data_IF_303588628385
#
_entry.id   IF_303588628385
#
_cell.length_a   1.000
_cell.length_b   1.000
_cell.length_c   1.000
_cell.angle_alpha   90.00
_cell.angle_beta   90.00
_cell.angle_gamma   90.00
#
_symmetry.space_group_name_H-M   'P 1'
#
loop_
_entity.id
_entity.type
_entity.pdbx_description
1 polymer ?
#
# COMPACT_ATOMS: atom_id res chain seq x y z
N UNK A 1 12.66 7.21 24.64
CA UNK A 1 12.13 7.24 23.54
C UNK A 1 13.33 7.04 22.43
N UNK A 2 12.29 6.44 21.21
CA UNK A 2 13.58 6.11 20.01
C UNK A 2 13.11 6.70 19.35
N UNK A 3 14.34 7.37 18.55
CA UNK A 3 13.86 8.19 17.35
C UNK A 3 13.94 7.27 15.63
N UNK A 4 12.47 7.30 15.24
CA UNK A 4 12.36 6.92 13.63
C UNK A 4 13.35 7.03 13.23
N UNK A 5 14.24 6.40 11.98
CA UNK A 5 14.26 6.84 10.99
C UNK A 5 13.19 6.58 9.76
N UNK A 6 13.20 7.92 8.83
CA UNK A 6 12.12 7.59 7.81
C UNK A 6 13.23 7.08 6.57
N UNK A 7 12.62 6.31 5.88
CA UNK A 7 13.79 5.12 5.35
C UNK A 7 12.48 5.65 3.89
N UNK A 8 12.62 5.36 2.67
CA UNK A 8 12.58 5.40 0.92
C UNK A 8 11.47 4.38 1.30
N UNK A 9 10.61 4.50 0.79
CA UNK A 9 9.18 3.20 0.42
C UNK A 9 10.01 2.14 -0.42
N UNK A 10 10.11 0.81 -0.98
CA UNK A 10 10.96 0.15 -1.79
C UNK A 10 9.85 -1.04 -1.56
N UNK A 11 9.54 -1.86 -2.57
CA UNK A 11 9.36 -3.55 -2.66
C UNK A 11 10.26 -4.26 -1.52
N UNK A 12 10.85 -4.09 -1.99
CA UNK A 12 11.81 -5.21 -1.33
C UNK A 12 12.06 -4.66 0.29
N UNK A 13 12.01 -3.36 1.02
CA UNK A 13 12.33 -3.29 1.90
C UNK A 13 11.01 -3.06 2.68
N UNK A 14 9.71 -3.08 2.31
CA UNK A 14 8.86 -2.89 2.94
C UNK A 14 7.80 -4.75 2.78
N UNK A 15 8.43 -5.68 1.57
CA UNK A 15 7.90 -7.20 2.07
C UNK A 15 7.79 -7.64 2.91
N UNK A 16 8.18 -7.42 4.19
CA UNK A 16 7.63 -8.02 5.42
C UNK A 16 6.00 -7.53 5.76
N UNK A 17 6.18 -6.65 5.21
CA UNK A 17 4.96 -5.76 5.90
C UNK A 17 3.65 -5.91 5.04
N UNK A 18 3.99 -6.21 3.56
CA UNK A 18 2.95 -5.85 2.54
C UNK A 18 3.40 -6.04 1.57
N UNK A 19 2.31 -5.70 0.45
CA UNK A 19 3.05 -5.05 -0.75
C UNK A 19 2.82 -3.60 -1.40
N UNK A 20 3.35 -2.96 -2.14
CA UNK A 20 3.70 -0.92 -2.74
C UNK A 20 3.03 -1.32 -3.89
N UNK A 21 1.87 -0.75 -3.64
CA UNK A 21 1.30 -0.19 -4.99
C UNK A 21 2.00 0.59 -5.54
N UNK A 22 2.30 0.44 -6.82
CA UNK A 22 3.20 1.32 -7.67
C UNK A 22 3.61 1.07 -9.25
N UNK A 23 3.83 1.50 -9.86
CA UNK A 23 3.73 0.99 -11.02
C UNK A 23 5.60 1.00 -11.62
N UNK A 24 6.42 2.05 -10.55
CA UNK A 24 7.70 1.52 -10.98
C UNK A 24 8.51 0.41 -10.66
N UNK A 25 9.44 -0.07 -11.74
CA UNK A 25 9.35 -1.66 -11.31
C UNK A 25 8.29 -3.23 -11.35
N UNK A 26 7.70 -2.21 -11.67
CA UNK A 26 6.33 -3.48 -11.62
C UNK A 26 5.75 -3.76 -12.98
N UNK A 27 5.55 -4.98 -13.00
CA UNK A 27 5.18 -6.33 -14.29
C UNK A 27 4.07 -5.24 -14.89
N UNK A 28 3.68 -5.41 -16.17
CA UNK A 28 2.62 -4.83 -16.67
C UNK A 28 2.97 -5.68 -17.75
N UNK A 29 1.21 -5.91 -18.68
CA UNK A 29 1.22 -5.83 -20.06
C UNK A 29 0.43 -5.15 -20.67
N UNK A 30 0.18 -5.18 -22.41
CA UNK A 30 -0.36 -4.26 -22.73
C UNK A 30 -2.16 -4.61 -23.19
N UNK A 31 -2.64 -4.26 -22.87
CA UNK A 31 -4.62 -4.34 -23.01
C UNK A 31 -4.94 -3.10 -24.07
N UNK A 32 -6.19 -3.20 -24.62
CA UNK A 32 -6.99 -2.20 -25.82
C UNK A 32 -5.81 -1.96 -26.40
N UNK A 33 -5.09 -2.98 -27.33
CA UNK A 33 -4.64 -2.57 -28.76
C UNK A 33 -3.61 -1.83 -28.49
N UNK A 34 -2.78 -2.10 -27.04
CA UNK A 34 -1.22 -1.62 -27.47
C UNK A 34 -1.79 -0.09 -26.56
N UNK A 35 -2.52 0.67 -26.06
CA UNK A 35 -3.13 1.81 -26.16
C UNK A 35 -3.08 2.37 -24.38
N UNK A 36 -2.84 0.98 -23.58
CA UNK A 36 -3.05 1.21 -21.92
C UNK A 36 -2.17 0.29 -21.45
N UNK A 37 -1.27 0.43 -20.52
CA UNK A 37 -0.49 -0.28 -19.76
C UNK A 37 -1.55 -0.89 -18.40
N UNK A 38 -1.40 -2.16 -18.24
CA UNK A 38 -1.97 -3.23 -16.90
C UNK A 38 -0.95 -3.19 -16.35
N UNK A 39 -0.57 -2.78 -14.94
CA UNK A 39 -0.23 -3.05 -14.14
C UNK A 39 -0.94 -3.91 -12.78
N UNK A 40 -0.70 -5.48 -13.07
CA UNK A 40 -1.70 -6.49 -13.13
C UNK A 40 -1.04 -6.84 -11.46
N UNK A 41 -2.42 -6.86 -10.84
CA UNK A 41 -2.32 -7.20 -9.33
C UNK A 41 -1.25 -7.09 -8.66
N UNK A 42 -1.12 -5.64 -8.44
CA UNK A 42 0.23 -5.13 -7.32
C UNK A 42 -0.23 -5.10 -5.91
N UNK A 43 -1.46 -5.59 -5.31
CA UNK A 43 -1.67 -6.27 -4.08
C UNK A 43 -2.94 -7.16 -4.06
N UNK A 44 -3.29 -8.34 -3.16
CA UNK A 44 -4.65 -8.89 -3.32
C UNK A 44 -5.17 -8.17 -1.71
N UNK A 45 -6.55 -8.12 -1.80
CA UNK A 45 -7.58 -7.72 -0.65
C UNK A 45 -7.61 -9.47 -0.09
N UNK A 46 -7.21 -9.93 1.20
CA UNK A 46 -7.18 -10.69 2.02
C UNK A 46 -8.21 -10.85 2.83
N UNK A 47 -9.23 -11.46 2.98
CA UNK A 47 -10.61 -11.59 3.89
C UNK A 47 -10.70 -13.10 4.96
N UNK A 48 -11.38 -13.25 5.58
CA UNK A 48 -11.03 -13.63 6.87
C UNK A 48 -12.15 -15.14 6.60
N UNK A 49 -13.13 -14.72 5.97
CA UNK A 49 -14.30 -16.09 5.59
C UNK A 49 -14.41 -15.53 4.38
N UNK A 50 -15.27 -17.07 3.66
CA UNK A 50 -16.01 -16.84 2.15
C UNK A 50 -16.68 -15.97 1.86
N UNK A 51 -17.69 -15.25 3.04
CA UNK A 51 -19.10 -14.14 2.81
C UNK A 51 -18.50 -13.14 2.80
N UNK A 52 -16.85 -12.79 3.30
CA UNK A 52 -16.70 -11.20 3.44
C UNK A 52 -16.50 -10.63 1.93
N UNK A 53 -16.66 -9.55 1.78
CA UNK A 53 -16.97 -8.87 1.03
C UNK A 53 -15.68 -7.46 1.00
N UNK A 54 -14.60 -7.70 0.18
CA UNK A 54 -13.70 -6.27 -0.05
C UNK A 54 -14.88 -5.07 -0.50
N UNK A 55 -14.68 -3.82 0.47
CA UNK A 55 -14.68 -2.46 0.63
C UNK A 55 -14.45 -1.67 -0.18
N UNK A 56 -14.46 -0.39 -0.90
CA UNK A 56 -13.68 0.82 -1.23
C UNK A 56 -14.16 1.92 -0.30
N UNK A 57 -13.58 2.64 0.38
CA UNK A 57 -14.09 3.69 1.33
C UNK A 57 -12.86 4.95 0.89
N UNK A 58 -13.23 6.09 1.15
CA UNK A 58 -12.43 7.43 0.76
C UNK A 58 -12.26 7.74 2.48
N UNK A 59 -10.74 7.75 2.79
CA UNK A 59 -10.23 8.75 3.40
C UNK A 59 -10.10 10.18 3.70
N UNK A 60 -10.39 10.92 4.32
CA UNK A 60 -10.11 12.31 4.76
C UNK A 60 -9.61 12.71 5.92
N UNK A 61 -8.08 12.60 6.44
CA UNK A 61 -7.50 12.98 7.39
C UNK A 61 -6.80 14.66 7.39
N UNK A 62 -6.67 15.21 8.66
CA UNK A 62 -5.99 16.01 8.90
C UNK A 62 -4.50 15.76 9.13
N UNK A 63 -3.32 16.88 8.86
CA UNK A 63 -1.87 16.89 9.25
C UNK A 63 -2.16 16.88 10.93
N UNK A 64 -0.96 15.92 11.20
CA UNK A 64 -0.91 16.26 12.73
C UNK A 64 0.25 16.97 12.97
N UNK A 65 0.35 17.53 14.09
CA UNK A 65 1.58 18.37 14.57
C UNK A 65 3.33 17.26 15.06
N UNK A 66 3.98 18.21 14.35
CA UNK A 66 5.25 17.50 14.42
C UNK A 66 6.04 18.32 15.30
N UNK A 67 7.37 17.31 16.32
CA UNK A 67 7.28 16.17 16.25
C UNK A 67 6.07 14.94 16.38
N UNK A 68 5.52 14.39 16.13
CA UNK A 68 4.78 13.06 16.16
C UNK A 68 5.05 11.97 17.56
N UNK A 69 4.85 12.12 18.29
CA UNK A 69 4.96 10.59 19.25
C UNK A 69 4.10 9.43 19.35
N UNK A 70 4.65 8.56 18.91
CA UNK A 70 3.96 7.48 18.13
C UNK A 70 3.56 6.54 19.74
N UNK A 71 2.25 6.46 20.01
CA UNK A 71 1.84 6.01 21.25
C UNK A 71 1.22 4.96 21.15
N UNK A 72 0.53 4.34 19.89
CA UNK A 72 -0.18 3.39 19.50
C UNK A 72 0.54 2.67 18.30
N UNK A 73 -0.21 1.46 17.54
CA UNK A 73 -0.05 0.87 16.57
C UNK A 73 -1.22 -0.47 16.87
N UNK A 74 -2.25 -0.12 15.50
CA UNK A 74 -3.03 -1.33 15.49
C UNK A 74 -2.87 -2.15 13.94
N UNK A 75 -3.68 -3.14 14.68
CA UNK A 75 -3.96 -4.60 13.27
C UNK A 75 -4.94 -4.83 13.10
#
# INVERSE_FOLDING_TARGET
MRKLIIEPLTKEAFAPFGDVIETDGSDHFMINNGSTMRFHRLADVQTAQPEDKAIISIFRAEALPMPLTIGMLER
#
